data_IF_036193552411
#
_entry.id   IF_036193552411
#
_cell.length_a   1.000
_cell.length_b   1.000
_cell.length_c   1.000
_cell.angle_alpha   90.00
_cell.angle_beta   90.00
_cell.angle_gamma   90.00
#
_symmetry.space_group_name_H-M   'P 1'
#
loop_
_entity.id
_entity.type
_entity.pdbx_description
1 polymer ?
#
# COMPACT_ATOMS: atom_id res chain seq x y z
N UNK A 1 30.32 -12.55 7.67
CA UNK A 1 29.21 -11.60 6.85
C UNK A 1 27.73 -12.64 6.29
N UNK A 2 26.99 -12.34 7.15
CA UNK A 2 25.41 -13.55 7.20
C UNK A 2 25.31 -12.66 6.03
N UNK A 3 24.96 -13.59 4.71
CA UNK A 3 24.28 -12.91 3.63
C UNK A 3 23.14 -12.87 4.12
N UNK A 4 22.40 -11.69 3.39
CA UNK A 4 20.79 -11.60 3.77
C UNK A 4 19.80 -12.38 3.52
N UNK A 5 19.10 -12.95 3.81
CA UNK A 5 18.15 -14.29 3.34
C UNK A 5 17.35 -13.58 2.72
N UNK A 6 17.07 -13.41 1.54
CA UNK A 6 15.71 -13.16 0.91
C UNK A 6 14.72 -13.43 0.98
N UNK A 7 13.76 -13.09 2.06
CA UNK A 7 12.43 -13.28 1.79
C UNK A 7 11.58 -12.33 1.57
N UNK A 8 11.76 -12.80 0.11
CA UNK A 8 10.21 -12.04 -1.00
C UNK A 8 8.85 -12.77 -1.04
N UNK A 9 9.06 -13.86 0.35
CA UNK A 9 7.64 -14.18 0.37
C UNK A 9 7.09 -14.05 1.63
N UNK A 10 5.36 -13.97 1.37
CA UNK A 10 4.41 -13.78 1.90
C UNK A 10 4.84 -14.40 3.56
N UNK A 11 5.01 -13.23 4.22
CA UNK A 11 5.39 -14.17 6.01
C UNK A 11 3.97 -14.52 7.28
N UNK A 12 3.70 -16.07 7.16
CA UNK A 12 2.65 -16.47 7.92
C UNK A 12 2.64 -16.75 9.13
N UNK A 13 1.83 -16.16 9.58
CA UNK A 13 2.03 -16.20 11.31
C UNK A 13 0.81 -16.56 11.99
N UNK A 14 0.83 -17.89 12.45
CA UNK A 14 0.34 -18.34 13.69
C UNK A 14 -0.14 -17.64 14.64
N UNK A 15 -1.92 -17.29 15.07
CA UNK A 15 -1.96 -16.63 16.41
C UNK A 15 -3.35 -17.28 16.74
N UNK A 16 -3.64 -17.29 17.74
CA UNK A 16 -5.00 -17.48 18.44
C UNK A 16 -5.92 -17.08 17.80
N UNK A 17 -7.32 -17.59 17.42
CA UNK A 17 -8.51 -16.94 16.92
C UNK A 17 -8.51 -15.56 17.62
N UNK A 18 -8.46 -15.30 18.94
CA UNK A 18 -9.05 -14.04 19.94
C UNK A 18 -8.24 -12.74 18.94
N UNK A 19 -7.05 -13.31 18.67
CA UNK A 19 -6.06 -12.31 18.26
C UNK A 19 -6.34 -11.77 17.00
N UNK A 20 -6.77 -12.77 15.97
CA UNK A 20 -7.00 -12.45 14.60
C UNK A 20 -8.52 -11.72 14.88
N UNK A 21 -9.48 -11.78 15.77
CA UNK A 21 -10.65 -11.45 15.85
C UNK A 21 -10.28 -9.57 15.73
N UNK A 22 -9.25 -9.70 17.37
CA UNK A 22 -8.75 -8.30 17.39
C UNK A 22 -8.10 -7.56 16.23
N UNK A 23 -7.35 -8.16 15.79
CA UNK A 23 -6.95 -7.59 14.34
C UNK A 23 -8.03 -7.23 13.39
N UNK A 24 -9.57 -7.70 13.10
CA UNK A 24 -9.99 -7.65 12.09
C UNK A 24 -11.07 -6.11 12.75
N UNK A 25 -10.72 -6.22 14.22
CA UNK A 25 -12.00 -5.15 14.76
C UNK A 25 -10.80 -3.96 14.73
N UNK A 26 -9.84 -4.00 15.07
CA UNK A 26 -8.66 -3.15 14.81
C UNK A 26 -8.98 -2.66 13.35
N UNK A 27 -8.35 -2.91 12.71
CA UNK A 27 -8.36 -3.10 11.11
C UNK A 27 -9.92 -1.82 10.89
N UNK A 28 -10.53 -2.53 11.10
CA UNK A 28 -12.17 -1.66 10.72
C UNK A 28 -12.49 -0.64 11.19
N UNK A 29 -11.34 -0.29 12.30
CA UNK A 29 -11.74 0.59 13.40
C UNK A 29 -10.56 2.12 12.61
N UNK A 30 -9.58 1.60 11.90
CA UNK A 30 -8.50 2.31 11.24
C UNK A 30 -9.08 2.65 10.20
N UNK A 31 -9.98 1.78 9.37
CA UNK A 31 -10.16 2.33 7.89
C UNK A 31 -9.30 1.38 7.17
N UNK A 32 -8.53 0.36 7.49
CA UNK A 32 -7.54 -0.11 6.90
C UNK A 32 -8.03 -1.77 6.83
N UNK A 33 -7.62 -2.36 5.81
CA UNK A 33 -7.12 -3.84 5.67
C UNK A 33 -6.60 -4.46 6.95
N UNK A 34 -6.24 -5.89 7.25
CA UNK A 34 -5.65 -5.97 8.33
C UNK A 34 -4.43 -6.76 8.12
N UNK A 35 -3.80 -7.38 6.87
CA UNK A 35 -2.92 -6.97 6.61
C UNK A 35 -1.36 -5.52 6.53
N UNK A 36 -2.54 -4.28 6.33
CA UNK A 36 -1.98 -2.78 6.25
C UNK A 36 -1.57 -2.38 7.88
N UNK A 37 -2.71 -2.72 8.49
CA UNK A 37 -2.90 -2.60 10.23
C UNK A 37 -1.40 -3.24 10.85
N UNK A 38 -1.30 -4.71 10.29
CA UNK A 38 -0.24 -5.29 11.00
C UNK A 38 0.61 -4.98 10.52
N UNK A 39 1.35 -4.24 8.74
CA UNK A 39 2.43 -3.99 9.11
C UNK A 39 2.84 -2.83 9.44
N UNK A 40 1.53 -1.75 9.94
CA UNK A 40 1.61 -0.27 10.72
C UNK A 40 2.49 -0.96 11.85
N UNK A 41 1.63 -1.97 12.89
CA UNK A 41 1.54 -2.23 14.11
C UNK A 41 2.76 -2.89 14.49
N UNK A 42 3.53 -3.71 13.46
CA UNK A 42 5.28 -3.93 13.60
C UNK A 42 6.20 -3.01 13.55
N UNK A 43 5.85 -2.06 12.76
CA UNK A 43 6.44 -1.46 12.25
C UNK A 43 7.09 -0.38 13.53
N UNK A 44 5.91 0.05 13.76
CA UNK A 44 6.07 0.33 15.29
C UNK A 44 6.81 -0.06 16.49
N UNK A 45 6.09 -2.09 16.61
CA UNK A 45 6.85 -2.22 17.52
C UNK A 45 8.49 -2.13 17.21
N UNK A 46 9.15 -2.38 15.97
CA UNK A 46 10.39 -2.28 15.89
C UNK A 46 10.77 -1.25 15.84
N UNK A 47 10.04 -0.05 15.89
CA UNK A 47 10.95 1.40 15.98
C UNK A 47 11.21 1.44 17.39
N UNK A 48 9.89 1.30 18.37
CA UNK A 48 10.02 0.99 19.71
C UNK A 48 11.52 0.38 20.48
N UNK A 49 11.71 -1.04 19.60
CA UNK A 49 13.17 -1.19 19.81
C UNK A 49 14.06 -1.07 19.17
N UNK A 50 14.00 0.32 18.71
CA UNK A 50 15.44 1.19 18.09
C UNK A 50 15.91 0.56 16.59
N UNK A 51 14.87 -0.22 16.03
CA UNK A 51 14.56 -0.81 14.96
C UNK A 51 14.25 0.41 13.63
N UNK A 52 14.89 1.27 13.27
CA UNK A 52 14.58 1.66 11.58
C UNK A 52 14.65 0.97 10.41
N UNK A 53 13.12 0.78 10.08
CA UNK A 53 13.27 -0.04 8.54
C UNK A 53 14.39 1.08 7.64
N UNK A 54 14.99 0.69 7.41
CA UNK A 54 16.00 1.10 5.84
C UNK A 54 15.41 0.78 4.88
N UNK A 55 14.78 1.37 4.19
CA UNK A 55 14.16 1.67 2.98
C UNK A 55 12.77 2.07 3.19
N UNK A 56 12.69 3.41 1.65
CA UNK A 56 10.86 3.66 1.76
C UNK A 56 10.13 2.80 1.98
N UNK A 57 8.76 2.70 2.40
CA UNK A 57 7.72 2.48 2.00
C UNK A 57 6.84 2.75 1.06
N UNK A 58 7.66 3.88 0.14
CA UNK A 58 6.87 4.11 -1.24
C UNK A 58 6.96 3.16 -1.61
N UNK A 59 5.91 2.85 -2.40
CA UNK A 59 6.37 2.12 -3.91
C UNK A 59 6.26 2.82 -4.98
N UNK A 60 7.00 2.33 -6.25
CA UNK A 60 6.68 2.98 -6.89
C UNK A 60 6.86 2.03 -8.24
N UNK A 61 6.43 2.99 -9.06
CA UNK A 61 5.58 2.58 -10.60
C UNK A 61 7.11 3.03 -11.78
N UNK A 62 6.86 2.12 -12.50
CA UNK A 62 7.77 2.25 -13.87
C UNK A 62 6.75 2.69 -14.81
N UNK A 63 7.50 4.25 -15.37
CA UNK A 63 7.04 5.14 -15.97
C UNK A 63 8.28 5.21 -17.55
N UNK A 64 7.49 5.09 -18.99
CA UNK A 64 8.60 5.08 -19.84
C UNK A 64 7.79 6.27 -20.69
N UNK A 65 8.66 7.00 -20.95
CA UNK A 65 8.12 8.22 -21.98
C UNK A 65 6.76 8.91 -21.65
N UNK A 66 6.65 9.18 -20.09
CA UNK A 66 5.54 9.57 -19.71
C UNK A 66 4.06 8.65 -19.62
N UNK A 67 4.20 7.20 -19.51
CA UNK A 67 3.50 6.58 -19.90
C UNK A 67 3.37 5.22 -18.95
N UNK A 68 2.70 4.56 -18.02
CA UNK A 68 3.20 3.36 -17.39
C UNK A 68 3.32 2.29 -18.07
N UNK A 69 4.51 1.56 -17.84
CA UNK A 69 4.65 0.34 -17.76
C UNK A 69 3.87 -0.92 -17.35
N UNK A 70 3.57 -1.50 -18.92
CA UNK A 70 2.56 -3.05 -18.14
C UNK A 70 3.36 -4.23 -18.14
N UNK A 71 2.45 -5.16 -17.47
CA UNK A 71 3.00 -6.09 -17.61
C UNK A 71 2.62 -7.13 -18.73
N UNK A 72 2.40 -8.19 -18.61
CA UNK A 72 2.01 -9.33 -19.97
C UNK A 72 0.76 -9.45 -19.24
N UNK A 73 0.01 -9.31 -18.08
CA UNK A 73 -1.67 -9.03 -17.91
C UNK A 73 -2.19 -8.17 -17.97
N UNK A 74 -1.36 -7.15 -18.62
CA UNK A 74 -2.12 -5.44 -18.25
C UNK A 74 -2.09 -4.86 -17.34
N UNK A 75 -1.66 -5.40 -16.17
CA UNK A 75 -1.31 -4.48 -15.14
C UNK A 75 -0.07 -3.27 -15.13
N UNK A 76 0.11 -2.33 -14.18
CA UNK A 76 1.08 -1.60 -14.33
C UNK A 76 2.03 -2.39 -12.86
N UNK A 77 3.34 -2.02 -14.08
CA UNK A 77 4.84 -2.56 -13.10
C UNK A 77 4.79 -1.82 -11.99
N UNK A 78 4.71 -2.28 -10.70
CA UNK A 78 4.73 -1.33 -9.12
C UNK A 78 5.61 -2.33 -8.33
N UNK A 79 6.92 -1.74 -7.42
CA UNK A 79 7.33 -2.24 -6.60
C UNK A 79 7.58 -1.52 -5.22
N UNK A 80 8.00 -2.17 -4.29
CA UNK A 80 9.12 -1.50 -2.87
C UNK A 80 10.26 -1.53 -3.32
N UNK A 81 10.92 -1.90 -4.14
CA UNK A 81 12.14 -1.53 -4.47
C UNK A 81 12.44 -1.76 -6.20
N UNK A 82 12.38 -0.70 -6.16
CA UNK A 82 12.80 -0.10 -7.82
C UNK A 82 14.12 -1.06 -8.04
N UNK A 83 14.36 -1.55 -9.30
CA UNK A 83 15.94 -2.15 -9.71
C UNK A 83 16.52 -0.83 -11.41
N UNK A 84 17.82 -0.40 -11.01
CA UNK A 84 17.97 0.25 -11.70
C UNK A 84 17.98 0.21 -13.46
N UNK A 85 18.31 -1.29 -13.25
CA UNK A 85 18.34 -1.90 -15.07
C UNK A 85 17.32 -1.96 -15.83
N UNK A 86 16.51 -1.68 -14.80
CA UNK A 86 14.99 -1.05 -15.92
C UNK A 86 14.75 -0.58 -16.43
N UNK A 87 14.31 -0.46 -17.68
CA UNK A 87 14.08 0.63 -19.02
C UNK A 87 12.79 1.30 -18.50
N UNK A 88 13.32 2.40 -17.88
CA UNK A 88 11.98 3.61 -17.55
C UNK A 88 12.69 4.21 -16.70
N UNK A 89 11.80 4.89 -16.25
CA UNK A 89 11.89 5.65 -15.04
C UNK A 89 10.96 5.35 -13.52
N UNK A 90 11.91 4.96 -12.43
CA UNK A 90 10.93 4.74 -11.21
C UNK A 90 10.13 5.54 -10.23
N UNK A 91 9.03 5.85 -10.50
CA UNK A 91 8.30 7.59 -10.19
C UNK A 91 7.90 6.98 -8.35
N UNK A 92 7.93 7.76 -8.09
CA UNK A 92 6.69 7.45 -6.19
C UNK A 92 5.13 6.94 -6.74
N UNK A 93 4.72 6.19 -6.21
CA UNK A 93 3.29 6.27 -6.13
C UNK A 93 2.98 7.04 -4.83
N UNK A 94 2.11 7.70 -4.87
CA UNK A 94 1.43 8.47 -3.94
C UNK A 94 -0.44 8.34 -3.97
N UNK A 95 -0.57 8.08 -2.64
CA UNK A 95 -1.92 7.79 -2.23
C UNK A 95 -2.97 9.27 -2.13
N UNK A 96 -3.46 9.41 -3.07
CA UNK A 96 -5.01 10.33 -2.60
C UNK A 96 -6.08 10.02 -2.75
N UNK A 97 -7.31 10.40 -1.84
CA UNK A 97 -8.59 10.32 -1.74
C UNK A 97 -9.16 11.17 -2.84
N UNK A 98 -10.44 11.50 -3.34
CA UNK A 98 -11.04 12.66 -3.77
C UNK A 98 -11.62 13.39 -3.09
N UNK A 99 -12.07 12.85 -2.05
CA UNK A 99 -12.31 13.98 -0.78
C UNK A 99 -11.78 13.62 0.14
N UNK A 100 -11.79 14.50 1.69
CA UNK A 100 -11.05 14.26 3.19
C UNK A 100 -11.87 12.70 3.82
N UNK A 101 -11.15 11.91 3.75
CA UNK A 101 -11.98 10.94 4.47
C UNK A 101 -12.31 10.71 6.12
N UNK A 102 -13.76 9.95 6.11
CA UNK A 102 -13.91 10.19 7.40
C UNK A 102 -14.48 8.29 7.57
N UNK A 103 -14.06 7.46 8.38
CA UNK A 103 -14.33 6.25 8.45
C UNK A 103 -15.73 5.86 9.15
N UNK A 104 -16.16 6.85 9.69
CA UNK A 104 -17.61 6.90 10.32
C UNK A 104 -18.56 7.21 9.04
N UNK A 105 -18.37 8.17 8.59
CA UNK A 105 -19.32 8.17 7.41
C UNK A 105 -19.14 8.54 5.78
N UNK A 106 -17.64 7.86 5.66
CA UNK A 106 -17.48 7.64 4.49
C UNK A 106 -16.65 5.57 4.15
N UNK A 107 -17.37 5.26 2.84
CA UNK A 107 -16.70 4.47 2.25
C UNK A 107 -15.34 4.57 1.43
N UNK A 108 -14.64 4.38 1.16
CA UNK A 108 -13.38 4.32 0.44
C UNK A 108 -13.19 3.11 -0.91
N UNK A 109 -13.80 3.66 -1.74
CA UNK A 109 -13.66 2.24 -2.94
C UNK A 109 -12.63 1.82 -3.08
N UNK A 110 -11.99 1.22 -3.98
CA UNK A 110 -11.18 0.45 -4.69
C UNK A 110 -10.50 1.62 -5.86
N UNK A 111 -9.61 2.03 -5.74
CA UNK A 111 -8.88 2.72 -6.74
C UNK A 111 -8.90 3.14 -7.96
N UNK A 112 -8.98 4.10 -8.28
CA UNK A 112 -9.04 4.00 -10.14
C UNK A 112 -7.67 4.11 -10.28
N UNK A 113 -7.71 3.74 -12.04
CA UNK A 113 -6.08 3.19 -12.23
C UNK A 113 -5.13 4.47 -11.83
N UNK A 114 -4.14 3.60 -11.88
CA UNK A 114 -2.79 4.52 -12.29
C UNK A 114 -2.59 5.37 -12.83
N UNK A 115 -2.44 7.02 -12.33
CA UNK A 115 -2.16 8.30 -13.56
C UNK A 115 -0.75 8.69 -13.26
N UNK A 116 0.08 8.85 -14.13
CA UNK A 116 1.37 9.52 -14.54
C UNK A 116 0.57 11.44 -14.01
N UNK A 117 1.44 11.86 -12.95
CA UNK A 117 1.10 13.20 -12.89
C UNK A 117 2.88 13.91 -12.70
N UNK A 118 3.43 14.38 -13.97
CA UNK A 118 4.66 14.98 -14.12
C UNK A 118 5.44 13.90 -13.44
N UNK A 119 6.50 14.07 -12.24
CA UNK A 119 7.62 13.35 -11.54
C UNK A 119 6.68 12.45 -10.29
N UNK A 120 5.41 12.19 -10.38
CA UNK A 120 5.06 11.17 -9.71
C UNK A 120 3.54 10.28 -9.99
N UNK A 121 3.36 9.24 -9.64
CA UNK A 121 2.30 8.13 -10.10
C UNK A 121 1.28 8.55 -9.13
N UNK A 122 0.01 8.45 -8.90
CA UNK A 122 -0.87 9.03 -8.47
C UNK A 122 -2.62 7.89 -8.36
N UNK A 123 -2.55 7.44 -7.58
CA UNK A 123 -3.43 6.36 -6.67
C UNK A 123 -4.61 6.90 -5.94
N UNK A 124 -5.61 7.24 -6.72
CA UNK A 124 -6.54 7.98 -6.46
C UNK A 124 -7.75 6.99 -5.61
N UNK A 125 -8.39 7.39 -4.29
CA UNK A 125 -9.11 6.54 -4.06
C UNK A 125 -10.06 7.35 -3.76
N UNK A 126 -11.47 6.66 -4.68
CA UNK A 126 -12.89 7.33 -4.30
C UNK A 126 -13.06 7.53 -3.33
N UNK A 127 -13.86 8.43 -2.48
CA UNK A 127 -14.62 8.50 -1.05
C UNK A 127 -16.26 8.60 -1.79
N UNK A 128 -16.92 8.24 -1.30
CA UNK A 128 -18.67 8.13 -1.05
C UNK A 128 -18.67 8.21 0.01
N UNK A 129 -19.87 8.52 0.79
CA UNK A 129 -20.73 8.90 1.31
C UNK A 129 -21.70 7.33 2.13
N UNK A 130 -21.51 7.04 3.08
CA UNK A 130 -21.82 5.23 3.45
C UNK A 130 -23.86 6.05 3.32
N UNK A 131 -24.27 7.22 3.63
CA UNK A 131 -25.68 7.50 3.08
C UNK A 131 -26.00 7.13 2.31
N UNK A 132 -24.95 7.07 0.83
CA UNK A 132 -25.43 7.54 -0.37
C UNK A 132 -25.72 5.58 -1.24
N UNK A 133 -25.11 4.38 -0.11
CA UNK A 133 -25.42 3.10 -0.27
C UNK A 133 -26.76 2.56 -0.42
N UNK A 134 -27.21 3.83 -0.04
CA UNK A 134 -29.33 2.85 -0.39
C UNK A 134 -30.51 4.14 -1.56
N UNK A 135 -29.34 5.07 -2.21
CA UNK A 135 -29.92 5.38 -3.50
C UNK A 135 -30.08 4.70 -4.95
#
# INVERSE_FOLDING_TARGET
MTEPVRYSEALTIRCQPEIAQLLQQASLRKGSKPAEYLRQALLTALRLDGFEPTGSLTQYALVSAGELVLSRDGNPIVTLRPMPEDRGQWLPVENEDTEPFDPAQHWRLNPLPLRVDGERVVRTYPVVLKSQEHA
#
